data_IF_304583094152
#
_entry.id   IF_304583094152
#
_cell.length_a   1.000
_cell.length_b   1.000
_cell.length_c   1.000
_cell.angle_alpha   90.00
_cell.angle_beta   90.00
_cell.angle_gamma   90.00
#
_symmetry.space_group_name_H-M   'P 1'
#
loop_
_entity.id
_entity.type
_entity.pdbx_description
1 polymer ?
#
# COMPACT_ATOMS: atom_id res chain seq x y z
N UNK A 1 28.11 0.48 -9.67
CA UNK A 1 27.54 1.18 -8.48
C UNK A 1 26.39 1.50 -9.48
N UNK A 2 25.08 1.11 -9.83
CA UNK A 2 23.76 1.71 -10.92
C UNK A 2 24.07 3.29 -9.64
N UNK A 3 23.25 3.28 -11.35
CA UNK A 3 23.56 5.33 -11.02
C UNK A 3 22.11 5.75 -10.94
N UNK A 4 21.93 5.84 -9.66
CA UNK A 4 20.85 6.19 -9.13
C UNK A 4 20.23 7.37 -9.22
N UNK A 5 21.01 8.32 -9.19
CA UNK A 5 21.12 9.64 -9.67
C UNK A 5 19.80 9.90 -11.22
N UNK A 6 19.97 8.79 -12.71
CA UNK A 6 19.10 8.51 -13.36
C UNK A 6 17.95 7.48 -13.26
N UNK A 7 17.90 7.27 -11.71
CA UNK A 7 16.68 6.39 -11.44
C UNK A 7 15.42 7.39 -11.01
N UNK A 8 15.54 8.77 -10.80
CA UNK A 8 14.68 9.72 -10.36
C UNK A 8 14.58 10.62 -11.58
N UNK A 9 14.94 10.45 -12.66
CA UNK A 9 14.37 11.02 -14.07
C UNK A 9 13.18 10.18 -14.73
N UNK A 10 13.53 9.02 -14.39
CA UNK A 10 12.41 8.19 -14.92
C UNK A 10 11.25 8.05 -14.17
N UNK A 11 10.13 8.18 -15.39
CA UNK A 11 8.57 7.63 -15.08
C UNK A 11 8.58 5.95 -14.56
N UNK A 12 8.22 6.00 -13.42
CA UNK A 12 7.31 4.97 -13.36
C UNK A 12 6.06 5.01 -13.22
N UNK A 13 5.60 3.41 -14.22
CA UNK A 13 4.32 2.93 -14.64
C UNK A 13 3.98 1.53 -13.72
N UNK A 14 2.98 1.61 -13.50
CA UNK A 14 2.50 0.07 -13.17
C UNK A 14 1.72 -0.93 -14.00
N UNK A 15 1.78 -2.19 -14.70
CA UNK A 15 1.29 -2.95 -15.46
C UNK A 15 0.14 -3.74 -14.82
N UNK A 16 -1.07 -3.84 -15.16
CA UNK A 16 -1.97 -5.16 -14.87
C UNK A 16 -2.72 -5.64 -15.70
N UNK A 17 -3.04 -6.55 -15.43
CA UNK A 17 -3.95 -7.41 -16.57
C UNK A 17 -5.33 -8.22 -15.79
N UNK A 18 -6.51 -8.09 -17.18
CA UNK A 18 -7.62 -8.23 -16.59
C UNK A 18 -8.17 -9.46 -17.68
N UNK A 19 -8.95 -10.43 -17.41
CA UNK A 19 -9.66 -11.17 -18.65
C UNK A 19 -10.61 -10.07 -19.13
N UNK A 20 -10.40 -10.41 -20.84
CA UNK A 20 -11.68 -9.51 -21.66
C UNK A 20 -12.61 -10.07 -21.31
N UNK A 21 -13.95 -9.95 -20.27
CA UNK A 21 -15.37 -10.38 -19.73
C UNK A 21 -16.66 -9.66 -20.92
N UNK A 22 -16.08 -9.25 -21.89
CA UNK A 22 -16.84 -8.42 -22.91
C UNK A 22 -17.67 -7.10 -22.21
N UNK A 23 -18.01 -6.78 -21.21
CA UNK A 23 -17.62 -5.59 -20.58
C UNK A 23 -16.83 -4.67 -20.69
N UNK A 24 -16.59 -4.11 -21.45
CA UNK A 24 -15.81 -2.76 -21.67
C UNK A 24 -15.49 -1.49 -21.06
N UNK A 25 -15.72 -1.89 -19.92
CA UNK A 25 -15.13 -0.76 -18.40
C UNK A 25 -13.82 -1.14 -17.46
N UNK A 26 -12.90 -1.24 -18.28
CA UNK A 26 -11.73 -1.28 -17.54
C UNK A 26 -11.55 -0.63 -16.16
N UNK A 27 -11.96 0.44 -16.15
CA UNK A 27 -12.06 1.43 -15.31
C UNK A 27 -12.74 1.63 -14.09
N UNK A 28 -13.98 0.80 -14.63
CA UNK A 28 -14.71 0.49 -13.58
C UNK A 28 -14.70 -0.47 -12.79
N UNK A 29 -13.45 -1.13 -13.04
CA UNK A 29 -13.31 -2.59 -12.23
C UNK A 29 -12.81 -2.21 -10.80
N UNK A 30 -13.74 -3.05 -9.44
CA UNK A 30 -13.47 -2.94 -8.22
C UNK A 30 -12.19 -3.40 -8.08
N UNK A 31 -11.70 -3.39 -8.67
CA UNK A 31 -9.47 -3.64 -8.65
C UNK A 31 -9.14 -2.29 -8.63
N UNK A 32 -9.49 -1.08 -9.36
CA UNK A 32 -9.32 0.19 -9.47
C UNK A 32 -8.95 0.61 -8.34
N UNK A 33 -9.72 0.19 -7.14
CA UNK A 33 -9.51 1.03 -5.61
C UNK A 33 -8.02 0.71 -5.39
N UNK A 34 -7.96 -0.71 -5.06
CA UNK A 34 -6.67 -1.02 -4.56
C UNK A 34 -5.61 -0.98 -5.73
N UNK A 35 -5.63 -0.80 -6.91
CA UNK A 35 -4.64 -0.25 -7.81
C UNK A 35 -4.23 1.23 -7.44
N UNK A 36 -5.49 2.25 -7.18
CA UNK A 36 -5.01 3.51 -7.18
C UNK A 36 -4.58 3.37 -5.61
N UNK A 37 -4.63 2.53 -4.71
CA UNK A 37 -4.26 3.10 -3.26
C UNK A 37 -2.78 3.24 -3.36
N UNK A 38 -2.44 1.66 -3.66
CA UNK A 38 -1.01 1.38 -3.99
C UNK A 38 -0.04 2.04 -4.96
N UNK A 39 -0.49 2.67 -6.07
CA UNK A 39 0.21 3.03 -6.94
C UNK A 39 0.22 5.03 -6.60
N UNK A 40 -1.32 5.17 -5.78
CA UNK A 40 -0.69 7.01 -5.01
C UNK A 40 -0.07 6.42 -4.11
N UNK A 41 0.42 5.51 -3.02
CA UNK A 41 1.31 5.29 -1.93
C UNK A 41 2.47 5.71 -2.40
N UNK A 42 2.87 4.74 -4.01
CA UNK A 42 4.59 4.48 -4.47
C UNK A 42 4.63 5.26 -5.20
N UNK A 43 3.66 6.69 -5.45
CA UNK A 43 4.45 7.57 -6.57
C UNK A 43 3.86 7.63 -7.83
N UNK A 44 3.77 6.28 -8.11
CA UNK A 44 3.80 6.09 -9.64
C UNK A 44 2.36 7.10 -10.15
N UNK A 45 2.54 7.29 -11.63
CA UNK A 45 1.94 8.45 -12.32
C UNK A 45 1.10 7.70 -13.02
N UNK A 46 1.15 6.56 -14.01
CA UNK A 46 0.31 5.71 -14.39
C UNK A 46 0.08 4.62 -14.31
N UNK A 47 -1.22 4.17 -14.90
CA UNK A 47 -1.54 2.54 -14.62
C UNK A 47 -1.97 1.89 -15.93
N UNK A 48 -0.66 0.94 -16.44
CA UNK A 48 -1.36 0.03 -17.69
C UNK A 48 -2.33 -1.16 -17.76
N UNK A 49 -3.17 -1.26 -18.15
CA UNK A 49 -4.04 -2.27 -18.18
C UNK A 49 -4.29 -3.04 -19.48
N UNK A 50 -3.39 -4.21 -19.64
CA UNK A 50 -3.61 -5.43 -20.55
C UNK A 50 -4.81 -6.10 -20.57
N UNK A 51 -5.65 -5.99 -21.32
CA UNK A 51 -6.91 -7.02 -21.54
C UNK A 51 -6.84 -8.22 -22.49
N UNK A 52 -6.45 -9.70 -21.91
CA UNK A 52 -6.11 -10.90 -22.36
C UNK A 52 -7.42 -11.66 -22.29
N UNK A 53 -7.89 -12.14 -23.86
CA UNK A 53 -8.14 -12.92 -24.46
C UNK A 53 -8.93 -14.24 -23.60
N UNK A 54 -9.60 -15.30 -24.19
CA UNK A 54 -9.47 -16.35 -23.31
C UNK A 54 -8.19 -17.23 -23.78
N UNK A 55 -7.13 -17.60 -24.68
CA UNK A 55 -6.46 -18.20 -24.64
C UNK A 55 -5.32 -17.33 -24.04
N UNK A 56 -5.39 -16.16 -23.61
CA UNK A 56 -4.69 -15.25 -22.42
C UNK A 56 -3.69 -14.92 -22.96
N UNK A 57 -4.05 -14.32 -24.48
CA UNK A 57 -3.15 -13.36 -25.75
C UNK A 57 -4.09 -11.86 -25.29
N UNK A 58 -2.88 -10.80 -25.42
CA UNK A 58 -3.17 -9.08 -25.45
C UNK A 58 -3.58 -8.95 -26.56
N UNK A 59 -4.69 -9.16 -27.35
CA UNK A 59 -4.86 -8.73 -29.02
C UNK A 59 -5.15 -7.45 -29.16
N UNK A 60 -5.78 -6.81 -28.27
CA UNK A 60 -6.13 -5.27 -27.90
C UNK A 60 -4.79 -4.20 -27.32
N UNK A 61 -4.54 -3.30 -27.78
CA UNK A 61 -3.53 -2.03 -27.39
C UNK A 61 -3.81 -1.82 -26.11
N UNK A 62 -2.72 -1.96 -25.28
CA UNK A 62 -2.68 -1.80 -23.88
C UNK A 62 -3.27 -0.32 -23.12
N UNK A 63 -4.15 -0.38 -22.36
CA UNK A 63 -5.14 0.76 -22.12
C UNK A 63 -4.09 1.59 -21.06
N UNK A 64 -3.80 2.67 -21.23
CA UNK A 64 -3.02 3.67 -20.21
C UNK A 64 -4.01 4.81 -19.65
N UNK A 65 -3.78 5.32 -18.29
CA UNK A 65 -4.49 5.94 -17.26
C UNK A 65 -3.64 6.75 -16.35
N UNK A 66 -3.76 8.19 -16.71
CA UNK A 66 -3.03 8.55 -15.57
C UNK A 66 -3.63 8.49 -14.69
N UNK A 67 -2.81 8.12 -12.97
CA UNK A 67 -3.19 8.04 -11.89
C UNK A 67 -4.49 9.01 -11.12
N UNK A 68 -4.10 10.07 -11.46
CA UNK A 68 -5.01 11.32 -10.84
C UNK A 68 -6.28 11.17 -11.93
N UNK A 69 -6.56 10.70 -13.10
CA UNK A 69 -7.95 10.64 -13.28
C UNK A 69 -8.54 9.51 -13.23
N UNK A 70 -7.69 8.29 -12.72
CA UNK A 70 -8.68 7.25 -12.11
C UNK A 70 -10.15 7.40 -10.98
N UNK A 71 -9.69 8.50 -10.30
CA UNK A 71 -10.93 8.42 -9.00
C UNK A 71 -12.22 9.09 -9.53
N UNK A 72 -11.69 9.93 -11.11
CA UNK A 72 -13.13 10.67 -11.46
C UNK A 72 -14.52 10.45 -11.99
N UNK A 73 -14.54 9.00 -12.30
CA UNK A 73 -15.71 8.13 -12.35
C UNK A 73 -15.88 7.27 -11.42
N UNK A 74 -15.42 7.24 -10.07
CA UNK A 74 -15.64 6.32 -9.02
C UNK A 74 -16.88 6.42 -8.06
N UNK A 75 -17.47 5.38 -7.56
CA UNK A 75 -18.03 5.30 -6.28
C UNK A 75 -17.09 5.82 -5.07
N UNK A 76 -16.05 5.79 -5.31
CA UNK A 76 -14.81 5.45 -4.05
C UNK A 76 -14.25 6.75 -4.22
N UNK A 77 -13.76 7.43 -2.94
CA UNK A 77 -13.34 9.06 -3.07
C UNK A 77 -12.39 9.10 -2.56
N UNK A 78 -11.12 9.51 -3.15
CA UNK A 78 -9.32 9.88 -2.86
C UNK A 78 -9.98 10.16 -1.09
N UNK A 79 -10.18 11.53 -0.82
CA UNK A 79 -10.07 12.06 0.26
C UNK A 79 -10.67 11.06 1.39
N UNK A 80 -12.19 10.13 1.13
CA UNK A 80 -12.48 9.05 2.04
C UNK A 80 -11.14 8.44 2.57
N UNK A 81 -10.17 7.51 1.51
CA UNK A 81 -9.08 6.96 1.99
C UNK A 81 -7.56 7.63 2.33
N UNK A 82 -7.74 8.75 2.05
CA UNK A 82 -6.37 9.53 2.77
C UNK A 82 -6.65 9.57 3.78
N UNK A 83 -7.83 10.34 4.26
CA UNK A 83 -8.29 10.43 5.16
C UNK A 83 -8.55 9.46 6.81
N UNK A 84 -8.84 8.26 6.15
CA UNK A 84 -8.49 6.97 6.85
C UNK A 84 -7.98 6.74 6.63
N UNK A 85 -6.34 6.60 6.37
CA UNK A 85 -5.10 6.41 6.51
C UNK A 85 -3.97 7.32 7.62
N UNK A 86 -4.88 8.60 7.23
CA UNK A 86 -4.50 10.02 8.31
C UNK A 86 -4.59 9.51 9.64
N UNK A 87 -6.29 8.91 10.15
CA UNK A 87 -6.89 8.67 11.19
C UNK A 87 -6.21 7.69 11.79
N UNK A 88 -5.95 6.62 11.04
CA UNK A 88 -5.32 5.09 11.24
C UNK A 88 -3.79 5.21 11.70
N UNK A 89 -3.05 6.35 11.19
CA UNK A 89 -1.64 6.66 11.59
C UNK A 89 -1.86 7.26 12.71
N UNK A 90 -2.34 8.47 12.96
CA UNK A 90 -2.70 8.66 14.56
C UNK A 90 -3.25 8.17 15.66
N UNK A 91 -4.01 7.20 14.79
CA UNK A 91 -4.22 6.24 16.15
C UNK A 91 -3.26 5.13 16.71
N UNK A 92 -2.08 4.87 15.45
CA UNK A 92 -0.80 4.14 15.92
C UNK A 92 -0.15 4.90 16.61
N UNK A 93 0.57 6.15 16.72
CA UNK A 93 1.24 6.84 16.82
C UNK A 93 0.86 7.21 18.05
N UNK A 94 -0.43 7.56 18.87
CA UNK A 94 -1.13 8.07 19.65
C UNK A 94 -0.71 6.47 20.65
N UNK A 95 -1.41 5.38 20.39
CA UNK A 95 -1.23 4.14 21.11
C UNK A 95 0.05 3.56 21.28
N UNK A 96 1.12 4.43 20.77
CA UNK A 96 1.97 3.75 21.06
C UNK A 96 3.62 4.62 21.10
N UNK A 97 2.89 5.54 21.66
CA UNK A 97 4.08 6.64 21.80
C UNK A 97 4.99 6.87 22.95
N UNK A 98 4.22 5.60 24.05
CA UNK A 98 5.24 5.60 24.67
C UNK A 98 5.96 3.74 25.19
N UNK A 99 6.04 3.40 24.07
CA UNK A 99 6.27 2.08 23.47
C UNK A 99 7.97 2.22 22.94
N UNK A 100 8.96 1.39 23.65
CA UNK A 100 10.35 1.94 22.91
C UNK A 100 10.49 0.19 23.56
N UNK A 101 10.07 -0.73 22.60
CA UNK A 101 10.77 -2.31 23.02
C UNK A 101 10.07 -2.56 21.66
N UNK A 102 11.19 -3.80 21.28
CA UNK A 102 10.83 -4.02 19.84
C UNK A 102 10.30 -5.38 19.97
N UNK A 103 9.94 -5.67 20.78
CA UNK A 103 9.38 -7.23 21.24
C UNK A 103 7.91 -7.03 21.68
N UNK A 104 7.43 -5.87 21.97
CA UNK A 104 6.24 -4.83 22.17
C UNK A 104 5.03 -5.49 21.09
N UNK A 105 4.73 -5.73 20.60
CA UNK A 105 3.37 -5.39 19.32
C UNK A 105 2.25 -5.31 19.72
N UNK A 106 1.51 -4.68 18.96
CA UNK A 106 -0.05 -3.80 18.53
C UNK A 106 -0.18 -4.13 17.49
N UNK A 107 -1.50 -5.32 17.68
CA UNK A 107 -2.30 -5.93 16.45
C UNK A 107 -3.53 -5.02 16.16
N UNK A 108 -4.15 -3.97 14.93
CA UNK A 108 -4.92 -3.07 15.07
C UNK A 108 -5.61 -4.63 13.71
N UNK A 109 -7.10 -4.44 14.58
CA UNK A 109 -7.96 -5.19 13.12
C UNK A 109 -9.42 -4.17 13.49
N UNK A 110 -9.92 -3.75 12.03
CA UNK A 110 -10.49 -3.25 11.26
C UNK A 110 -11.94 -3.89 11.34
N UNK A 111 -12.91 -4.51 12.06
CA UNK A 111 -14.24 -4.47 12.53
C UNK A 111 -14.84 -3.95 11.49
N UNK A 112 -15.44 -4.55 10.49
CA UNK A 112 -16.36 -3.83 9.59
C UNK A 112 -17.97 -3.63 10.07
N UNK A 113 -18.14 -4.78 10.80
CA UNK A 113 -19.57 -4.77 11.58
C UNK A 113 -19.64 -3.80 12.16
N UNK A 114 -18.95 -4.00 13.41
CA UNK A 114 -19.19 -3.11 14.31
C UNK A 114 -18.29 -1.37 13.89
N UNK A 115 -17.67 -1.20 12.41
CA UNK A 115 -17.15 0.18 12.04
C UNK A 115 -15.86 0.54 13.69
N UNK A 116 -15.39 -0.20 13.51
CA UNK A 116 -14.55 0.02 14.64
C UNK A 116 -13.12 -0.50 14.99
N UNK A 117 -11.65 -0.32 15.34
CA UNK A 117 -10.47 -0.89 14.78
C UNK A 117 -10.64 -1.53 16.95
N UNK A 118 -10.55 -2.43 16.50
CA UNK A 118 -10.12 -3.83 17.40
C UNK A 118 -8.44 -3.36 18.12
N UNK A 119 -7.92 -3.41 19.27
CA UNK A 119 -6.36 -3.39 19.61
C UNK A 119 -6.29 -4.88 20.38
N UNK A 120 -5.12 -5.23 19.83
CA UNK A 120 -4.25 -6.98 21.01
C UNK A 120 -2.91 -6.03 21.36
N UNK A 121 -2.59 -6.41 22.57
CA UNK A 121 -1.41 -5.73 22.68
C UNK A 121 -0.47 -7.00 23.31
N UNK A 122 0.73 -7.39 22.54
CA UNK A 122 1.22 -8.23 22.53
C UNK A 122 2.68 -8.03 23.48
N UNK A 123 2.69 -8.48 24.90
CA UNK A 123 4.21 -7.80 25.55
C UNK A 123 4.96 -9.23 25.38
N UNK A 124 6.54 -8.76 25.59
CA UNK A 124 7.70 -9.41 25.27
C UNK A 124 7.86 -10.38 24.01
N UNK A 125 8.64 -11.13 24.06
CA UNK A 125 9.06 -11.69 22.34
C UNK A 125 8.06 -13.36 22.32
N UNK A 126 7.53 -13.08 21.42
CA UNK A 126 6.33 -13.74 21.11
C UNK A 126 6.03 -14.01 19.38
N UNK A 127 5.19 -15.25 19.44
CA UNK A 127 5.16 -15.35 17.51
C UNK A 127 4.52 -14.26 16.78
N UNK A 128 3.94 -13.06 17.75
CA UNK A 128 3.87 -12.25 16.72
C UNK A 128 5.09 -10.98 16.20
N UNK A 129 5.96 -10.90 17.19
CA UNK A 129 7.17 -9.99 17.07
C UNK A 129 7.72 -10.42 15.41
N UNK A 130 7.87 -9.38 14.69
CA UNK A 130 8.27 -9.41 13.49
C UNK A 130 9.85 -8.80 13.13
N UNK A 131 10.45 -8.16 14.13
CA UNK A 131 11.81 -7.62 13.79
C UNK A 131 12.52 -8.86 14.50
N UNK A 132 13.48 -8.92 13.29
CA UNK A 132 14.86 -9.91 13.82
C UNK A 132 15.38 -9.23 14.44
N UNK A 133 16.37 -10.17 15.25
CA UNK A 133 17.23 -9.92 16.36
C UNK A 133 18.48 -9.05 15.35
N UNK A 134 19.05 -9.23 14.07
CA UNK A 134 19.96 -8.75 13.22
C UNK A 134 19.94 -7.55 13.59
N UNK A 135 18.10 -6.84 12.79
CA UNK A 135 17.69 -5.26 13.02
C UNK A 135 17.66 -4.81 14.32
N UNK A 136 17.64 -5.58 15.14
CA UNK A 136 17.36 -4.53 16.95
C UNK A 136 18.84 -4.64 17.05
N UNK A 137 19.87 -5.36 16.85
CA UNK A 137 20.91 -5.11 17.14
C UNK A 137 21.73 -4.31 16.45
N UNK A 138 21.32 -3.94 15.05
CA UNK A 138 22.23 -2.89 14.33
C UNK A 138 21.27 -1.70 15.14
N UNK A 139 19.92 -1.37 14.71
CA UNK A 139 19.29 -0.34 15.55
C UNK A 139 19.78 0.07 16.91
N UNK A 140 20.22 -0.83 17.70
CA UNK A 140 20.68 -0.55 19.35
C UNK A 140 22.03 -0.13 19.23
N UNK A 141 22.76 -0.61 18.43
CA UNK A 141 24.28 0.08 17.94
C UNK A 141 24.44 1.43 17.57
N UNK A 142 23.74 1.76 16.62
CA UNK A 142 23.71 2.84 16.17
C UNK A 142 22.85 3.98 16.98
N UNK A 143 21.67 4.05 17.89
CA UNK A 143 21.48 4.26 18.81
C UNK A 143 22.42 4.87 19.79
N UNK A 144 23.29 3.83 20.32
CA UNK A 144 24.46 3.85 21.17
C UNK A 144 25.73 4.57 20.67
N UNK A 145 25.87 5.19 19.50
CA UNK A 145 27.07 5.66 18.58
C UNK A 145 26.05 7.21 18.69
N UNK A 146 25.03 7.96 18.65
CA UNK A 146 24.71 9.27 18.72
C UNK A 146 24.97 9.78 20.44
N UNK A 147 25.53 9.28 20.93
CA UNK A 147 25.96 9.85 22.50
C UNK A 147 27.66 9.66 22.75
#
# INVERSE_FOLDING_TARGET
MQNLENINELQFISTKLLWNSGHSKIWKNPKCLNWWATLYLANISHLCVGLKDRDGFIRTPVQRKALKDLPKDQFWKPQICVRFLLTMLKLIEETMASVNCPYTVYEFVYDSFAKCIKLKKHIGKTEYSFLSEEYIDRCRKQTSMSY
#
